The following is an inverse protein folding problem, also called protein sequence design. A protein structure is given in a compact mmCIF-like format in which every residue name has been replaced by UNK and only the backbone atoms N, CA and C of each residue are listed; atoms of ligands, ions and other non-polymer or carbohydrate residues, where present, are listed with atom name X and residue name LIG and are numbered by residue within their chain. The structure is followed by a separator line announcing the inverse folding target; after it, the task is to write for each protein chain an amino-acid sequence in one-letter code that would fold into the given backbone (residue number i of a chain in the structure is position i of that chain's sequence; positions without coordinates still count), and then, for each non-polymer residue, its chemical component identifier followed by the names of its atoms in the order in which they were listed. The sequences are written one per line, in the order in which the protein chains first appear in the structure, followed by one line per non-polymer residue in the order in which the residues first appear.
data_IF_090783140780
#
_entry.id   IF_090783140780
#
_cell.length_a   1.000
_cell.length_b   1.000
_cell.length_c   1.000
_cell.angle_alpha   90.00
_cell.angle_beta   90.00
_cell.angle_gamma   90.00
#
_symmetry.space_group_name_H-M   'P 1'
#
loop_
_entity.id
_entity.type
_entity.pdbx_description
1 polymer ?
#
# COMPACT_ATOMS: atom_id res chain seq x y z
N UNK A 1 25.18 -5.84 22.41
CA UNK A 1 24.85 -7.11 21.77
C UNK A 1 23.82 -7.66 22.21
N UNK A 2 22.61 -7.82 22.36
CA UNK A 2 21.25 -8.31 22.91
C UNK A 2 21.16 -9.72 22.60
N UNK A 3 22.03 -10.67 23.15
CA UNK A 3 21.72 -12.19 22.72
C UNK A 3 20.87 -12.61 23.57
N UNK A 4 19.82 -12.52 23.42
CA UNK A 4 18.47 -13.50 24.36
C UNK A 4 18.68 -14.86 23.86
N UNK A 5 18.98 -15.45 25.00
CA UNK A 5 19.51 -16.72 25.31
C UNK A 5 18.27 -17.86 24.00
N UNK A 6 17.00 -17.08 24.52
CA UNK A 6 16.04 -17.86 24.14
C UNK A 6 15.35 -16.87 22.91
N UNK A 7 14.93 -17.66 22.12
CA UNK A 7 14.24 -17.00 21.15
C UNK A 7 12.69 -15.82 21.37
N UNK A 8 12.55 -14.91 20.78
CA UNK A 8 11.57 -14.25 21.05
C UNK A 8 10.19 -14.13 20.37
N UNK A 9 9.31 -14.53 20.00
CA UNK A 9 7.82 -14.28 19.54
C UNK A 9 7.38 -12.98 20.00
N UNK A 10 6.94 -12.05 19.29
CA UNK A 10 6.21 -10.46 19.29
C UNK A 10 5.02 -11.07 18.75
N UNK A 11 3.89 -10.94 19.40
CA UNK A 11 2.57 -10.43 18.51
C UNK A 11 2.16 -9.62 18.49
N UNK A 12 1.60 -8.68 17.37
CA UNK A 12 0.51 -7.96 16.90
C UNK A 12 -0.60 -8.34 16.23
N UNK A 13 -1.65 -7.52 16.19
CA UNK A 13 -3.22 -7.91 15.79
C UNK A 13 -3.78 -6.64 15.08
N UNK A 14 -4.50 -6.60 14.03
CA UNK A 14 -4.61 -5.91 13.18
C UNK A 14 -5.85 -4.75 14.14
N UNK A 15 -6.41 -5.55 14.82
CA UNK A 15 -7.52 -4.80 15.66
C UNK A 15 -7.21 -5.56 17.57
N UNK A 16 -8.02 -4.59 18.35
CA UNK A 16 -7.57 -5.02 19.82
C UNK A 16 -8.30 -6.44 19.66
N UNK A 17 -7.37 -7.80 20.35
CA UNK A 17 -7.86 -8.94 20.45
C UNK A 17 -7.46 -9.54 21.80
N UNK A 18 -7.86 -10.52 22.60
CA UNK A 18 -7.21 -11.28 23.23
C UNK A 18 -6.42 -12.61 22.55
N UNK A 19 -4.78 -12.67 22.60
CA UNK A 19 -4.24 -13.64 21.98
C UNK A 19 -3.93 -14.79 23.01
N UNK A 20 -4.20 -16.32 22.47
CA UNK A 20 -3.80 -17.29 22.98
C UNK A 20 -2.94 -17.88 22.13
N UNK A 21 -2.03 -18.75 23.03
CA UNK A 21 -1.14 -19.66 22.83
C UNK A 21 -1.53 -21.21 23.08
N UNK A 22 -1.26 -22.05 22.03
CA UNK A 22 -1.46 -23.45 23.10
C UNK A 22 -2.57 -23.40 23.77
N UNK A 23 -3.91 -22.71 22.96
CA UNK A 23 -4.95 -22.96 24.35
C UNK A 23 -5.19 -21.88 25.77
N UNK A 24 -3.77 -21.29 25.79
CA UNK A 24 -3.91 -20.28 27.38
C UNK A 24 -3.80 -18.51 26.84
N UNK A 25 -4.58 -18.54 27.31
CA UNK A 25 -4.38 -16.94 27.39
C UNK A 25 -3.18 -16.33 27.56
N UNK A 26 -2.11 -15.74 26.69
CA UNK A 26 -1.22 -15.16 26.78
C UNK A 26 -0.99 -13.47 27.22
N UNK A 27 -1.96 -12.80 26.63
CA UNK A 27 -2.71 -11.69 26.79
C UNK A 27 -3.39 -11.09 26.04
N UNK A 28 -3.00 -9.41 25.85
CA UNK A 28 -3.95 -8.43 24.82
C UNK A 28 -2.90 -7.76 23.79
N UNK A 29 -3.45 -7.82 22.64
CA UNK A 29 -2.75 -6.87 22.19
C UNK A 29 -3.56 -6.20 20.80
N UNK A 30 -3.25 -5.36 19.82
CA UNK A 30 -3.33 -4.74 19.10
C UNK A 30 -2.58 -3.90 17.86
N UNK A 31 -3.21 -2.56 17.30
CA UNK A 31 -2.06 -2.46 15.75
C UNK A 31 -1.17 -1.78 16.66
N UNK A 32 -1.32 -1.23 17.95
CA UNK A 32 -0.46 0.15 18.66
C UNK A 32 0.03 -0.68 19.86
N UNK A 33 0.11 -1.92 19.96
CA UNK A 33 0.14 -2.58 20.89
C UNK A 33 0.96 -4.63 20.79
N UNK A 34 1.86 -5.04 21.77
CA UNK A 34 1.87 -6.07 21.45
C UNK A 34 2.63 -6.99 22.78
N UNK A 35 2.50 -8.25 22.48
CA UNK A 35 2.89 -9.09 23.42
C UNK A 35 3.79 -9.85 22.94
N UNK A 36 4.77 -9.99 23.82
CA UNK A 36 5.71 -10.68 23.57
C UNK A 36 6.15 -11.72 24.81
N UNK A 37 6.81 -13.33 23.79
CA UNK A 37 6.83 -14.45 24.94
C UNK A 37 7.91 -15.15 24.21
N UNK A 38 8.04 -15.85 25.06
CA UNK A 38 9.81 -16.84 25.51
C UNK A 38 9.32 -18.13 24.09
N UNK A 39 10.18 -18.50 23.28
CA UNK A 39 9.90 -19.49 22.42
C UNK A 39 11.44 -20.15 22.13
N UNK A 40 11.13 -21.67 22.46
CA UNK A 40 11.57 -22.78 21.83
C UNK A 40 12.51 -22.48 20.69
N UNK A 41 13.82 -22.68 20.65
CA UNK A 41 14.34 -22.68 18.84
C UNK A 41 13.74 -24.01 17.77
N UNK A 42 12.86 -24.97 18.71
CA UNK A 42 12.07 -25.56 17.76
C UNK A 42 10.65 -26.14 18.44
N UNK A 43 9.50 -26.38 17.79
CA UNK A 43 8.61 -26.64 18.37
C UNK A 43 7.14 -25.78 17.54
N UNK A 44 5.89 -26.47 17.85
CA UNK A 44 4.63 -26.13 17.29
C UNK A 44 3.85 -24.85 18.08
N UNK A 45 3.27 -23.92 17.66
CA UNK A 45 2.83 -23.08 18.52
C UNK A 45 1.51 -22.16 17.94
N UNK A 46 0.00 -22.89 18.62
CA UNK A 46 -0.96 -22.28 18.15
C UNK A 46 -1.26 -21.25 18.75
N UNK A 47 -1.50 -20.17 17.88
CA UNK A 47 -1.76 -18.93 18.35
C UNK A 47 -3.25 -18.12 18.05
N UNK A 48 -3.99 -18.59 18.51
CA UNK A 48 -5.22 -17.75 18.28
C UNK A 48 -5.83 -16.46 18.66
N UNK A 49 -6.37 -15.61 17.22
CA UNK A 49 -6.55 -13.95 17.72
C UNK A 49 -8.12 -14.44 18.00
N UNK A 50 -8.56 -13.53 19.25
CA UNK A 50 -10.22 -13.49 19.56
C UNK A 50 -10.32 -12.24 19.32
N UNK A 51 -11.14 -11.68 18.83
CA UNK A 51 -11.46 -10.18 18.53
C UNK A 51 -11.96 -9.63 19.40
N UNK A 52 -11.86 -8.75 20.40
CA UNK A 52 -12.79 -8.25 21.66
C UNK A 52 -13.70 -7.17 21.14
N UNK A 53 -13.58 -6.71 19.94
CA UNK A 53 -14.78 -5.65 19.24
C UNK A 53 -14.57 -6.13 18.02
N UNK A 54 -16.20 -5.47 17.23
CA UNK A 54 -16.59 -5.23 15.96
C UNK A 54 -15.62 -4.15 15.13
N UNK A 55 -15.40 -4.20 14.07
CA UNK A 55 -15.72 -2.78 13.35
C UNK A 55 -16.98 -1.90 13.28
N UNK A 56 -16.68 -0.76 12.75
CA UNK A 56 -18.17 -0.01 12.38
C UNK A 56 -18.28 -1.07 10.81
N UNK A 57 -17.42 -0.92 9.91
CA UNK A 57 -17.87 -1.58 8.67
C UNK A 57 -17.78 -3.43 8.61
N UNK A 58 -17.93 -4.32 9.59
CA UNK A 58 -17.59 -5.24 9.80
C UNK A 58 -17.39 -5.95 11.35
N UNK A 59 -18.10 -7.39 10.96
CA UNK A 59 -18.11 -7.91 12.07
C UNK A 59 -17.02 -8.97 12.15
N UNK A 60 -15.76 -9.23 13.44
CA UNK A 60 -14.43 -9.57 12.89
C UNK A 60 -14.89 -10.93 13.82
N UNK A 61 -14.33 -11.98 13.17
CA UNK A 61 -14.18 -13.47 14.35
C UNK A 61 -12.92 -14.28 14.09
N UNK A 62 -12.59 -15.05 15.19
CA UNK A 62 -11.53 -15.08 15.83
C UNK A 62 -10.61 -16.42 14.29
N UNK A 63 -8.83 -16.06 14.80
CA UNK A 63 -8.35 -17.08 13.85
C UNK A 63 -7.71 -17.58 14.72
N UNK A 64 -7.09 -19.10 14.07
CA UNK A 64 -6.27 -19.96 14.62
C UNK A 64 -5.20 -20.05 13.80
N UNK A 65 -3.92 -20.29 13.68
CA UNK A 65 -3.07 -20.24 13.29
C UNK A 65 -1.68 -21.21 13.84
N UNK A 66 -1.40 -22.34 13.65
CA UNK A 66 -0.37 -22.86 13.49
C UNK A 66 1.38 -22.33 12.82
N UNK A 67 1.71 -22.18 13.81
CA UNK A 67 3.16 -21.32 13.43
C UNK A 67 4.25 -22.40 13.78
N UNK A 68 5.21 -23.03 13.02
CA UNK A 68 6.27 -24.30 13.32
C UNK A 68 7.98 -23.39 13.27
N UNK A 69 8.56 -23.97 14.39
CA UNK A 69 9.65 -23.41 14.10
C UNK A 69 10.69 -24.34 14.24
N UNK A 70 11.74 -24.56 13.68
CA UNK A 70 12.81 -25.38 13.51
C UNK A 70 14.22 -24.82 13.41
N UNK A 71 14.91 -24.88 14.66
CA UNK A 71 16.54 -24.95 14.74
C UNK A 71 16.37 -22.89 14.84
N UNK A 72 15.49 -22.63 14.91
CA UNK A 72 15.47 -21.16 15.18
C UNK A 72 14.64 -20.77 13.70
N UNK A 73 14.00 -20.83 12.61
CA UNK A 73 14.23 -20.59 11.76
C UNK A 73 12.19 -21.22 11.06
N UNK A 74 11.54 -20.65 10.35
CA UNK A 74 9.83 -21.01 10.35
C UNK A 74 9.99 -21.86 9.32
N UNK A 75 9.31 -22.91 8.83
CA UNK A 75 9.21 -24.16 8.92
C UNK A 75 8.09 -23.67 7.66
N UNK A 76 7.10 -23.43 7.86
CA UNK A 76 6.19 -23.17 6.40
C UNK A 76 5.60 -21.74 6.25
N UNK A 77 5.19 -21.84 5.20
CA UNK A 77 4.96 -20.21 4.22
C UNK A 77 3.54 -19.74 5.42
N UNK A 78 3.63 -18.58 6.47
CA UNK A 78 2.53 -17.86 6.63
C UNK A 78 1.53 -18.26 6.29
N UNK A 79 0.20 -18.40 6.89
CA UNK A 79 -1.55 -18.18 6.16
C UNK A 79 -1.80 -16.72 6.05
N UNK A 80 -2.45 -16.46 4.76
CA UNK A 80 -3.01 -15.36 4.42
C UNK A 80 -3.38 -14.02 5.15
N UNK A 81 -3.55 -14.35 6.40
CA UNK A 81 -3.84 -13.97 7.40
C UNK A 81 -2.79 -13.36 8.45
N UNK A 82 -1.47 -14.03 8.58
CA UNK A 82 -0.35 -13.87 9.01
C UNK A 82 0.57 -13.41 8.49
N UNK A 83 1.31 -11.99 9.35
CA UNK A 83 2.28 -11.79 8.75
C UNK A 83 4.07 -12.12 9.61
N UNK A 84 5.04 -12.75 9.33
CA UNK A 84 5.87 -12.72 10.08
C UNK A 84 7.34 -12.17 9.56
N UNK A 85 8.00 -11.54 10.28
CA UNK A 85 9.00 -10.60 10.10
C UNK A 85 10.23 -11.81 11.23
N UNK A 86 11.16 -11.81 10.72
CA UNK A 86 12.46 -12.37 11.63
C UNK A 86 13.70 -11.33 11.77
N UNK A 87 13.61 -10.85 13.03
CA UNK A 87 14.65 -9.90 13.51
C UNK A 87 15.99 -11.05 13.30
N UNK A 88 17.17 -10.11 13.99
CA UNK A 88 18.56 -10.45 14.37
C UNK A 88 18.22 -10.62 15.49
N UNK A 89 18.62 -11.67 16.34
CA UNK A 89 19.00 -12.31 17.66
C UNK A 89 17.72 -12.89 18.07
N UNK A 90 17.00 -13.62 17.07
CA UNK A 90 16.28 -14.86 17.68
C UNK A 90 14.66 -13.90 17.84
N UNK A 91 14.37 -12.69 17.06
CA UNK A 91 13.10 -12.43 17.29
C UNK A 91 12.27 -12.52 16.34
N UNK A 92 11.22 -13.00 16.26
CA UNK A 92 10.01 -13.01 15.66
C UNK A 92 8.82 -12.04 15.57
N UNK A 93 8.55 -11.22 14.94
CA UNK A 93 7.35 -10.31 14.56
C UNK A 93 6.16 -11.28 13.67
N UNK A 94 4.94 -11.45 14.54
CA UNK A 94 3.73 -11.81 14.09
C UNK A 94 3.04 -10.98 14.07
N UNK A 95 2.52 -10.64 13.24
CA UNK A 95 1.38 -9.73 12.38
C UNK A 95 -0.17 -10.45 12.09
N UNK A 96 -0.78 -10.81 13.04
CA UNK A 96 -1.77 -11.30 12.99
C UNK A 96 -3.40 -10.59 12.58
N UNK A 97 -3.93 -10.93 11.26
CA UNK A 97 -5.23 -9.91 11.05
C UNK A 97 -6.66 -10.84 11.09
N UNK A 98 -7.48 -10.26 12.51
CA UNK A 98 -8.28 -11.39 12.13
C UNK A 98 -9.52 -11.64 10.93
N UNK A 99 -10.13 -12.87 11.03
CA UNK A 99 -11.09 -12.71 10.46
C UNK A 99 -12.30 -11.85 10.34
N UNK A 100 -12.42 -11.23 8.78
CA UNK A 100 -14.14 -10.19 8.60
C UNK A 100 -14.92 -10.34 7.93
N UNK A 101 -16.09 -10.29 8.24
CA UNK A 101 -17.65 -10.23 7.96
C UNK A 101 -17.85 -8.94 7.55
N UNK A 102 -17.73 -8.43 6.57
CA UNK A 102 -18.54 -6.87 6.40
C UNK A 102 -19.79 -7.30 6.31
N UNK A 103 -19.94 -6.02 7.13
CA UNK A 103 -21.65 -5.57 7.59
C UNK A 103 -21.87 -4.24 6.43
N UNK A 104 -22.64 -4.71 5.53
CA UNK A 104 -23.32 -3.29 4.37
C UNK A 104 -23.95 -2.86 5.92
N UNK A 105 -23.53 -2.00 6.18
CA UNK A 105 -24.55 -1.30 7.40
C UNK A 105 -25.42 -0.44 6.63
N UNK A 106 -25.81 -0.24 5.92
CA UNK A 106 -27.30 -0.12 4.82
C UNK A 106 -27.09 -0.70 3.91
N UNK A 107 -28.51 -1.39 3.79
CA UNK A 107 -29.24 -2.00 2.51
C UNK A 107 -29.69 -0.90 1.74
N UNK A 108 -28.57 -0.43 1.12
CA UNK A 108 -28.55 1.18 0.56
C UNK A 108 -29.62 0.46 -0.86
N UNK A 109 -30.94 0.93 -1.18
CA UNK A 109 -31.96 1.06 -2.26
C UNK A 109 -30.92 1.41 -3.37
N UNK A 110 -31.03 0.79 -4.74
CA UNK A 110 -30.26 1.40 -5.92
C UNK A 110 -31.05 2.77 -6.29
N UNK A 111 -30.07 3.82 -6.19
CA UNK A 111 -30.36 5.08 -6.81
C UNK A 111 -28.91 5.54 -8.18
N UNK A 112 -29.76 6.52 -8.69
CA UNK A 112 -29.13 6.62 -9.91
C UNK A 112 -28.47 8.06 -9.28
N UNK A 113 -26.95 8.67 -9.66
CA UNK A 113 -26.22 9.12 -9.24
C UNK A 113 -25.62 10.40 -10.58
N UNK A 114 -25.85 9.91 -11.88
CA UNK A 114 -25.75 11.02 -12.81
C UNK A 114 -26.34 10.35 -14.24
N UNK A 115 -26.89 11.33 -14.83
CA UNK A 115 -27.25 10.71 -16.35
C UNK A 115 -26.83 12.07 -17.49
N UNK A 116 -26.42 11.42 -18.56
CA UNK A 116 -26.12 12.23 -19.62
C UNK A 116 -26.91 11.76 -20.54
N UNK A 117 -27.25 12.53 -21.90
CA UNK A 117 -28.21 12.17 -23.59
C UNK A 117 -26.55 12.44 -24.64
N UNK A 118 -25.58 11.95 -24.67
CA UNK A 118 -24.40 12.59 -25.35
C UNK A 118 -25.03 12.10 -26.85
N UNK A 119 -24.49 12.44 -27.84
CA UNK A 119 -24.76 12.74 -29.85
C UNK A 119 -23.33 12.50 -30.09
N UNK A 120 -22.45 11.30 -30.20
CA UNK A 120 -21.34 10.57 -30.65
C UNK A 120 -21.98 9.72 -31.90
N UNK A 121 -20.82 10.03 -32.83
CA UNK A 121 -20.94 9.53 -34.36
C UNK A 121 -22.01 9.61 -34.77
N UNK A 122 -22.83 10.68 -34.90
CA UNK A 122 -24.45 10.70 -35.22
C UNK A 122 -25.14 9.87 -34.32
N UNK A 123 -24.88 9.10 -33.45
CA UNK A 123 -25.92 8.41 -32.91
C UNK A 123 -25.97 9.14 -31.29
N UNK A 124 -27.41 9.04 -30.81
CA UNK A 124 -27.69 9.55 -29.40
C UNK A 124 -27.90 8.71 -28.41
N UNK A 125 -27.13 7.83 -27.15
CA UNK A 125 -27.02 7.94 -26.38
C UNK A 125 -27.58 8.17 -25.34
N UNK A 126 -28.06 7.38 -24.40
CA UNK A 126 -28.55 7.65 -22.85
C UNK A 126 -27.36 7.09 -21.90
N UNK A 127 -27.09 8.04 -20.97
CA UNK A 127 -25.94 7.01 -19.86
C UNK A 127 -26.52 7.28 -18.35
N UNK A 128 -26.50 6.00 -18.01
CA UNK A 128 -26.85 6.60 -16.24
C UNK A 128 -25.64 5.53 -15.44
N UNK A 129 -25.15 6.44 -14.61
CA UNK A 129 -24.48 5.97 -13.68
C UNK A 129 -25.37 5.79 -12.37
N UNK A 130 -25.72 4.53 -11.80
CA UNK A 130 -25.88 4.20 -10.72
C UNK A 130 -25.21 3.39 -9.34
N UNK A 131 -25.91 3.71 -8.40
CA UNK A 131 -25.41 2.74 -7.47
C UNK A 131 -26.43 1.46 -7.18
N UNK A 132 -25.88 0.42 -7.05
CA UNK A 132 -26.78 -0.91 -6.96
C UNK A 132 -25.41 -2.24 -6.38
N UNK A 133 -25.18 -2.18 -5.09
CA UNK A 133 -24.01 -2.77 -4.51
C UNK A 133 -22.57 -2.53 -4.99
N UNK A 134 -22.34 -1.25 -5.63
CA UNK A 134 -21.11 -0.74 -6.57
C UNK A 134 -21.88 -0.16 -7.74
N UNK A 135 -21.23 0.43 -8.23
CA UNK A 135 -21.21 1.64 -9.47
C UNK A 135 -21.40 0.83 -9.97
N UNK A 136 -22.42 1.21 -10.95
CA UNK A 136 -22.84 0.91 -12.31
C UNK A 136 -23.15 1.67 -13.72
N UNK A 137 -22.52 1.45 -14.48
CA UNK A 137 -22.71 2.19 -15.98
C UNK A 137 -23.55 1.57 -16.73
N UNK A 138 -24.98 1.99 -17.12
CA UNK A 138 -25.72 1.56 -18.06
C UNK A 138 -25.74 2.30 -19.27
N UNK A 139 -25.61 1.81 -20.53
CA UNK A 139 -25.83 2.26 -21.81
C UNK A 139 -27.20 1.80 -22.48
N UNK A 140 -27.91 3.23 -22.89
CA UNK A 140 -28.77 2.58 -24.32
C UNK A 140 -29.17 3.53 -25.23
N UNK A 141 -29.65 2.98 -26.51
CA UNK A 141 -29.61 3.71 -27.42
C UNK A 141 -31.48 3.50 -27.47
N UNK A 142 -32.33 4.56 -28.21
CA UNK A 142 -33.33 4.39 -28.45
C UNK A 142 -34.09 3.29 -27.70
N UNK A 143 -34.04 4.03 -26.30
CA UNK A 143 -34.94 3.07 -25.39
C UNK A 143 -34.14 1.39 -25.38
N UNK A 144 -32.96 1.36 -25.90
CA UNK A 144 -32.72 -0.31 -25.27
C UNK A 144 -31.52 -0.22 -24.55
N UNK A 145 -31.32 -1.13 -23.87
CA UNK A 145 -30.09 -1.49 -23.10
C UNK A 145 -28.71 -1.80 -24.18
N UNK A 146 -28.13 -1.37 -24.83
CA UNK A 146 -26.84 -1.80 -25.11
C UNK A 146 -25.73 -2.85 -24.64
N UNK A 147 -25.53 -2.38 -22.95
CA UNK A 147 -24.98 -3.13 -22.44
C UNK A 147 -24.53 -1.93 -21.02
N UNK A 148 -23.27 -2.46 -20.12
CA UNK A 148 -22.97 -1.73 -19.21
C UNK A 148 -21.61 -2.16 -18.63
N UNK A 149 -21.24 -1.15 -17.63
CA UNK A 149 -19.83 -1.36 -16.94
C UNK A 149 -20.58 -1.12 -15.67
N UNK A 150 -19.36 -2.31 -14.80
CA UNK A 150 -19.23 -2.63 -13.37
C UNK A 150 -17.92 -2.02 -13.03
N UNK A 151 -18.47 -0.71 -12.59
CA UNK A 151 -17.34 0.35 -12.27
C UNK A 151 -16.51 0.32 -10.76
N UNK A 152 -17.11 -0.68 -9.79
CA UNK A 152 -16.09 -1.27 -8.68
C UNK A 152 -16.40 -0.52 -7.58
N UNK A 153 -15.99 -0.60 -5.99
CA UNK A 153 -16.87 -0.47 -4.70
C UNK A 153 -16.51 1.23 -4.79
N UNK A 154 -17.50 1.95 -4.53
CA UNK A 154 -17.46 3.23 -4.44
C UNK A 154 -18.96 3.96 -4.62
N UNK A 155 -19.01 5.17 -4.71
CA UNK A 155 -20.55 5.51 -3.97
C UNK A 155 -21.05 7.15 -4.48
N UNK A 156 -19.99 7.60 -5.68
CA UNK A 156 -19.90 9.02 -6.10
C UNK A 156 -18.90 8.74 -7.46
N UNK A 157 -19.55 9.55 -8.96
CA UNK A 157 -19.12 9.71 -9.55
C UNK A 157 -19.85 10.54 -10.48
N UNK A 158 -19.46 11.08 -11.92
CA UNK A 158 -19.70 11.54 -12.84
C UNK A 158 -19.88 11.81 -13.91
N UNK A 159 -20.37 11.78 -15.08
CA UNK A 159 -20.48 11.74 -16.70
C UNK A 159 -20.18 13.09 -17.43
N UNK A 160 -19.27 12.65 -18.04
CA UNK A 160 -19.28 13.88 -18.92
C UNK A 160 -18.87 13.67 -20.30
N UNK A 161 -19.00 14.67 -21.63
CA UNK A 161 -18.45 14.34 -22.52
C UNK A 161 -17.06 15.15 -23.00
N UNK A 162 -15.67 14.42 -23.14
CA UNK A 162 -14.67 15.15 -23.28
C UNK A 162 -14.00 14.69 -24.65
N UNK A 163 -13.25 15.64 -25.11
CA UNK A 163 -12.67 16.07 -26.46
C UNK A 163 -11.18 15.61 -26.02
N UNK A 164 -10.17 14.82 -27.03
CA UNK A 164 -8.98 14.59 -26.80
C UNK A 164 -8.85 13.94 -28.68
N UNK A 165 -7.75 14.92 -28.77
CA UNK A 165 -7.43 14.84 -30.00
C UNK A 165 -8.22 15.16 -31.40
N UNK A 166 -9.82 16.20 -31.07
CA UNK A 166 -10.63 16.28 -32.12
C UNK A 166 -11.19 15.33 -31.96
N UNK A 167 -11.47 14.30 -31.04
CA UNK A 167 -12.40 13.12 -31.18
C UNK A 167 -12.90 13.26 -29.56
N UNK A 168 -14.38 12.97 -29.60
CA UNK A 168 -15.35 13.22 -28.37
C UNK A 168 -15.65 11.76 -27.68
N UNK A 169 -15.44 11.61 -26.66
CA UNK A 169 -15.44 10.34 -25.52
C UNK A 169 -16.62 10.96 -24.56
N UNK A 170 -17.03 9.46 -24.25
CA UNK A 170 -17.77 9.67 -22.64
C UNK A 170 -17.22 9.30 -21.33
N UNK A 171 -16.88 10.10 -20.86
CA UNK A 171 -16.30 10.11 -19.69
C UNK A 171 -16.97 9.52 -18.53
N UNK A 172 -17.19 8.25 -17.81
CA UNK A 172 -17.39 7.81 -16.46
C UNK A 172 -16.39 7.90 -15.47
N UNK A 173 -15.82 9.14 -14.35
CA UNK A 173 -15.44 9.19 -13.54
C UNK A 173 -15.77 8.91 -12.66
N UNK A 174 -15.35 8.15 -11.89
CA UNK A 174 -15.63 7.70 -10.18
C UNK A 174 -14.88 7.51 -9.17
N UNK A 175 -15.49 7.48 -8.31
CA UNK A 175 -13.93 7.88 -6.66
C UNK A 175 -15.03 6.78 -5.83
N UNK A 176 -13.93 5.37 -5.87
CA UNK A 176 -13.98 4.77 -4.58
C UNK A 176 -13.31 4.68 -3.32
N UNK A 177 -13.46 3.74 -2.47
CA UNK A 177 -12.80 3.65 -1.33
C UNK A 177 -11.17 3.91 -1.51
N UNK A 178 -10.80 2.96 -2.41
CA UNK A 178 -9.48 3.14 -2.66
C UNK A 178 -8.72 3.82 -3.70
N UNK A 179 -9.66 4.79 -4.25
CA UNK A 179 -9.20 5.87 -5.28
C UNK A 179 -10.17 6.34 -6.26
N UNK A 180 -9.87 6.40 -7.24
CA UNK A 180 -10.79 6.62 -8.84
C UNK A 180 -10.29 5.90 -9.74
N UNK A 181 -11.71 5.95 -10.00
CA UNK A 181 -11.25 5.42 -11.88
C UNK A 181 -11.99 6.25 -12.80
N UNK A 182 -11.15 6.25 -13.96
CA UNK A 182 -11.93 6.93 -15.29
C UNK A 182 -12.12 6.32 -16.40
N UNK A 183 -13.05 5.82 -16.70
CA UNK A 183 -13.66 5.39 -18.14
C UNK A 183 -13.82 6.17 -19.19
N UNK A 184 -13.21 5.97 -20.32
CA UNK A 184 -13.78 6.57 -21.48
C UNK A 184 -14.11 5.65 -22.54
N UNK A 185 -15.04 6.14 -23.05
CA UNK A 185 -15.78 5.43 -24.40
C UNK A 185 -15.65 6.18 -25.46
N UNK A 186 -15.53 4.98 -26.21
CA UNK A 186 -15.25 5.91 -27.78
C UNK A 186 -17.10 6.32 -28.19
N UNK A 187 -17.07 6.57 -29.76
CA UNK A 187 -18.52 6.53 -30.02
C UNK A 187 -19.03 5.22 -30.48
N UNK A 188 -18.10 4.47 -30.63
CA UNK A 188 -19.03 2.85 -30.83
C UNK A 188 -19.19 2.71 -29.50
N UNK A 189 -19.14 3.42 -27.98
CA UNK A 189 -19.80 2.46 -26.53
C UNK A 189 -18.47 1.84 -26.40
N UNK A 190 -17.26 1.66 -27.14
CA UNK A 190 -16.50 0.45 -26.80
C UNK A 190 -14.98 1.45 -25.95
N UNK A 191 -14.57 0.61 -24.80
CA UNK A 191 -13.45 1.09 -23.95
C UNK A 191 -12.29 1.93 -25.11
N UNK A 192 -11.99 3.04 -24.79
CA UNK A 192 -10.83 3.72 -25.04
C UNK A 192 -9.49 3.81 -24.31
N UNK A 193 -9.88 4.18 -23.11
CA UNK A 193 -8.93 4.31 -21.86
C UNK A 193 -10.31 3.72 -20.56
N UNK A 194 -9.22 3.34 -19.94
CA UNK A 194 -9.50 2.37 -18.49
C UNK A 194 -8.58 2.70 -17.21
N UNK A 195 -8.60 4.06 -16.33
CA UNK A 195 -7.56 3.94 -15.44
C UNK A 195 -8.09 3.85 -14.19
N UNK A 196 -7.02 3.46 -13.25
CA UNK A 196 -7.99 3.26 -12.04
C UNK A 196 -6.12 3.51 -11.15
N UNK A 197 -5.88 4.90 -10.22
CA UNK A 197 -5.14 5.34 -9.51
C UNK A 197 -5.80 5.95 -7.88
N UNK A 198 -4.77 6.00 -7.29
CA UNK A 198 -5.01 6.93 -6.47
C UNK A 198 -6.10 8.09 -6.47
N UNK A 199 -5.31 9.16 -7.43
CA UNK A 199 -5.82 10.58 -7.92
C UNK A 199 -5.89 9.97 -9.15
N UNK A 200 -6.77 10.47 -9.93
CA UNK A 200 -6.96 10.52 -11.85
C UNK A 200 -7.41 11.86 -12.49
N UNK A 201 -6.59 12.37 -12.99
CA UNK A 201 -6.70 14.51 -13.08
C UNK A 201 -6.70 14.01 -14.77
N UNK A 202 -7.55 15.05 -15.36
CA UNK A 202 -7.42 15.48 -16.93
C UNK A 202 -7.08 16.84 -16.82
N UNK A 203 -5.67 17.05 -17.60
CA UNK A 203 -5.26 18.16 -17.54
C UNK A 203 -5.06 18.52 -18.89
N UNK A 204 -4.90 19.69 -20.02
CA UNK A 204 -4.55 19.79 -20.67
C UNK A 204 -4.91 18.96 -22.06
N UNK A 205 -5.57 18.03 -21.60
CA UNK A 205 -5.86 17.05 -22.83
C UNK A 205 -5.00 15.91 -23.03
N UNK A 206 -4.88 15.68 -21.05
CA UNK A 206 -3.99 13.91 -21.37
C UNK A 206 -4.31 13.92 -20.11
N UNK A 207 -4.93 12.69 -19.41
CA UNK A 207 -5.12 11.68 -18.49
C UNK A 207 -4.04 11.59 -17.45
N UNK A 208 -3.93 11.72 -16.54
CA UNK A 208 -3.11 11.31 -15.55
C UNK A 208 -3.15 10.90 -14.04
N UNK A 209 -2.76 9.32 -14.22
CA UNK A 209 -2.58 8.33 -13.36
C UNK A 209 -1.98 8.76 -12.18
N UNK A 210 -2.24 8.58 -10.96
CA UNK A 210 -1.21 9.19 -9.58
C UNK A 210 -1.40 8.24 -8.12
N UNK A 211 -0.60 7.50 -8.13
CA UNK A 211 -0.56 6.25 -7.02
C UNK A 211 0.88 6.81 -5.77
N UNK A 212 0.62 6.68 -4.75
CA UNK A 212 1.41 6.99 -3.88
C UNK A 212 2.67 5.83 -4.06
N UNK A 213 3.78 6.07 -3.83
CA UNK A 213 5.09 5.04 -3.38
C UNK A 213 4.99 4.66 -2.01
N UNK A 214 3.85 5.66 -1.39
CA UNK A 214 4.17 4.87 0.14
C UNK A 214 5.41 5.31 0.89
N UNK A 215 5.83 6.29 0.50
CA UNK A 215 7.42 6.93 1.29
C UNK A 215 7.39 7.70 2.28
N UNK A 216 7.54 7.72 3.07
CA UNK A 216 7.61 9.17 4.43
C UNK A 216 7.75 10.44 3.87
N UNK A 217 8.43 10.93 3.34
CA UNK A 217 8.20 11.69 2.07
C UNK A 217 6.65 12.25 1.28
N UNK A 218 5.87 11.10 0.90
CA UNK A 218 5.14 10.85 0.56
C UNK A 218 5.48 11.55 -1.49
N UNK A 219 6.74 10.70 -1.97
CA UNK A 219 6.33 10.44 -3.16
C UNK A 219 5.34 9.78 -3.88
N UNK A 220 5.21 10.34 -5.23
CA UNK A 220 3.74 9.53 -5.92
C UNK A 220 4.92 9.11 -7.83
N UNK A 221 3.91 8.07 -7.87
CA UNK A 221 4.56 7.96 -9.22
C UNK A 221 3.19 8.16 -10.44
N UNK A 222 3.55 8.62 -11.40
CA UNK A 222 2.50 9.28 -12.43
C UNK A 222 2.61 8.45 -13.75
N UNK A 223 1.62 8.44 -13.99
CA UNK A 223 1.86 7.71 -15.46
C UNK A 223 0.66 8.56 -16.31
N UNK A 224 1.05 9.44 -17.23
CA UNK A 224 0.41 10.69 -18.43
C UNK A 224 0.20 9.29 -19.34
N UNK A 225 -1.37 9.65 -20.21
CA UNK A 225 -1.90 8.95 -21.25
C UNK A 225 -2.07 9.98 -22.16
N UNK A 226 -1.27 9.77 -22.99
CA UNK A 226 -1.63 11.07 -23.97
C UNK A 226 -2.46 10.59 -25.49
N UNK A 227 -3.30 11.30 -26.09
CA UNK A 227 -3.20 10.54 -27.07
C UNK A 227 -2.67 10.49 -28.67
N UNK A 228 -2.74 9.74 -29.17
CA UNK A 228 -2.18 9.41 -30.21
C UNK A 228 -2.43 9.85 -31.56
N UNK A 229 -3.15 10.54 -32.33
CA UNK A 229 -3.82 10.43 -33.69
C UNK A 229 -3.86 9.25 -34.38
N UNK A 230 -5.03 8.31 -34.30
CA UNK A 230 -5.11 7.58 -35.36
C UNK A 230 -4.61 5.97 -34.47
N UNK A 231 -4.21 6.25 -33.12
CA UNK A 231 -3.48 4.97 -32.29
C UNK A 231 -4.24 4.94 -31.01
N UNK A 232 -4.88 6.06 -30.54
CA UNK A 232 -5.57 5.97 -29.06
C UNK A 232 -4.86 6.41 -28.25
N UNK A 233 -5.03 5.92 -26.49
CA UNK A 233 -4.26 6.35 -25.49
C UNK A 233 -3.17 5.46 -25.42
N UNK A 234 -1.87 6.39 -25.23
CA UNK A 234 -0.41 6.01 -25.04
C UNK A 234 0.05 6.16 -23.71
N UNK A 235 0.33 5.39 -23.62
CA UNK A 235 0.75 5.65 -21.70
C UNK A 235 2.37 6.39 -22.00
N UNK A 236 2.96 7.70 -20.82
CA UNK A 236 4.30 7.78 -21.13
C UNK A 236 5.04 6.55 -20.21
N UNK A 237 6.44 7.35 -20.40
CA UNK A 237 7.15 6.37 -19.36
C UNK A 237 6.77 7.09 -18.11
N UNK A 238 6.40 6.26 -16.52
CA UNK A 238 6.28 6.62 -15.14
C UNK A 238 7.34 7.86 -14.65
N UNK A 239 6.94 8.79 -14.00
CA UNK A 239 7.50 9.69 -13.68
C UNK A 239 7.42 9.41 -11.93
N UNK A 240 8.09 9.85 -11.24
CA UNK A 240 8.28 10.04 -9.89
C UNK A 240 7.98 11.42 -9.58
N UNK A 241 7.45 11.85 -8.63
CA UNK A 241 7.59 12.67 -7.94
C UNK A 241 6.82 13.63 -6.75
N UNK A 242 6.12 14.89 -6.68
CA UNK A 242 5.56 15.46 -5.84
C UNK A 242 4.20 16.28 -6.85
N UNK A 243 2.85 15.43 -6.77
CA UNK A 243 2.04 15.84 -8.27
C UNK A 243 0.55 16.50 -6.98
N UNK A 244 0.29 15.94 -6.05
CA UNK A 244 -1.10 15.88 -5.08
C UNK A 244 -0.95 17.15 -3.89
N UNK A 245 0.51 16.89 -3.86
CA UNK A 245 0.94 17.42 -2.22
C UNK A 245 2.28 17.99 -2.55
N UNK A 246 2.63 18.96 -1.69
CA UNK A 246 4.09 19.17 -1.13
C UNK A 246 4.98 18.29 0.03
N UNK A 247 6.03 18.15 -0.86
CA UNK A 247 6.86 17.18 0.33
C UNK A 247 6.66 17.18 1.42
N UNK A 248 6.79 15.99 2.54
CA UNK A 248 7.42 16.40 3.76
C UNK A 248 8.88 16.20 4.37
N UNK A 249 8.80 17.35 5.20
CA UNK A 249 10.54 16.72 5.17
C UNK A 249 10.77 15.90 6.96
N UNK A 250 11.45 15.09 6.68
CA UNK A 250 11.74 14.57 7.85
C UNK A 250 11.84 14.86 9.10
N UNK A 251 11.27 14.43 10.58
CA UNK A 251 11.15 14.81 12.16
C UNK A 251 12.10 13.96 12.44
N UNK A 252 13.53 14.54 12.61
CA UNK A 252 14.35 14.27 13.93
C UNK A 252 15.20 12.80 13.20
N UNK A 253 16.22 11.96 13.70
CA UNK A 253 16.68 11.03 13.16
C UNK A 253 16.14 10.12 12.53
N UNK A 254 15.43 9.17 13.40
CA UNK A 254 15.27 8.21 12.78
C UNK A 254 13.98 8.22 11.38
N UNK A 255 13.13 9.54 11.20
CA UNK A 255 12.58 9.81 9.88
C UNK A 255 13.52 9.56 8.78
N UNK A 256 14.70 10.45 9.18
CA UNK A 256 15.59 10.91 8.37
C UNK A 256 16.15 9.51 7.94
N UNK A 257 16.79 8.44 8.62
CA UNK A 257 17.33 7.57 8.49
C UNK A 257 16.28 6.49 7.31
N UNK A 258 14.43 6.57 7.58
CA UNK A 258 13.99 6.17 6.56
C UNK A 258 13.79 6.28 5.65
N UNK A 259 13.60 8.03 5.62
CA UNK A 259 13.71 8.77 4.42
C UNK A 259 15.13 8.39 3.38
N UNK A 260 16.17 8.30 4.04
CA UNK A 260 17.60 7.81 3.29
C UNK A 260 17.35 6.50 2.80
N UNK A 261 16.85 5.40 3.34
CA UNK A 261 16.65 4.26 2.85
C UNK A 261 15.40 3.81 1.75
N UNK A 262 14.48 4.87 1.95
CA UNK A 262 13.24 4.64 0.74
C UNK A 262 14.13 5.41 -0.53
N UNK A 263 14.46 6.58 -0.12
CA UNK A 263 15.17 7.43 -1.05
C UNK A 263 16.83 6.06 -1.87
N UNK A 264 17.29 5.35 -1.62
CA UNK A 264 17.94 4.02 -1.91
C UNK A 264 17.46 3.43 -2.38
N UNK A 265 16.19 2.94 -1.96
CA UNK A 265 15.29 2.06 -2.37
C UNK A 265 14.64 1.75 -3.57
N UNK A 266 14.33 3.48 -3.83
CA UNK A 266 13.74 4.06 -5.55
C UNK A 266 14.39 4.51 -6.58
N UNK A 267 16.05 4.47 -6.29
CA UNK A 267 16.63 5.18 -6.80
C UNK A 267 16.94 6.63 -6.92
N UNK A 268 16.53 7.48 -5.92
CA UNK A 268 17.07 8.59 -5.90
C UNK A 268 18.21 9.61 -5.23
N UNK A 269 19.01 9.25 -5.79
CA UNK A 269 20.09 9.37 -5.75
C UNK A 269 20.33 10.74 -5.41
N UNK A 270 20.66 11.88 -5.94
CA UNK A 270 20.55 13.55 -5.23
C UNK A 270 19.84 13.23 -3.96
N UNK A 271 18.85 12.72 -3.34
CA UNK A 271 18.06 12.76 -2.40
C UNK A 271 19.17 12.23 -1.47
N UNK A 272 19.05 10.71 -1.70
CA UNK A 272 19.89 9.90 -0.62
C UNK A 272 21.09 10.40 -0.61
N UNK A 273 21.76 11.11 -0.56
CA UNK A 273 22.94 11.67 -0.79
C UNK A 273 23.08 12.64 -0.01
N UNK A 274 22.08 13.66 0.02
CA UNK A 274 21.73 14.92 0.62
C UNK A 274 20.86 14.34 2.15
N UNK A 275 20.96 13.25 2.56
CA UNK A 275 21.16 13.04 3.77
C UNK A 275 22.42 12.55 4.62
N UNK A 276 23.49 12.46 3.88
CA UNK A 276 24.92 12.25 4.53
C UNK A 276 25.31 13.55 4.56
N UNK A 277 26.62 13.44 5.49
CA UNK A 277 27.45 13.95 6.30
C UNK A 277 28.47 14.23 5.04
N UNK A 278 29.40 15.19 5.21
CA UNK A 278 29.96 15.42 3.56
C UNK A 278 31.17 14.68 3.20
N UNK A 279 31.86 14.45 4.54
CA UNK A 279 32.43 13.31 4.35
C UNK A 279 32.02 11.90 4.05
N UNK A 280 30.88 11.60 4.80
CA UNK A 280 30.88 10.12 4.22
C UNK A 280 29.79 10.52 2.82
N UNK A 281 29.48 10.97 2.41
CA UNK A 281 29.07 11.41 0.94
C UNK A 281 29.79 11.49 0.12
N UNK A 282 31.00 11.58 0.11
CA UNK A 282 32.37 11.87 -0.58
C UNK A 282 33.18 10.35 -0.79
N UNK A 283 33.00 9.44 0.64
CA UNK A 283 33.68 8.19 0.72
C UNK A 283 32.84 7.45 -0.18
N UNK A 284 31.76 7.07 0.04
CA UNK A 284 30.96 5.96 -0.87
C UNK A 284 30.01 6.26 -1.74
N UNK A 285 29.85 5.55 -3.34
CA UNK A 285 28.89 6.38 -4.02
C UNK A 285 27.47 5.74 -3.66
N UNK A 286 27.03 5.85 -4.65
CA UNK A 286 25.04 5.47 -4.68
C UNK A 286 25.18 3.97 -4.97
N UNK A 287 25.78 3.36 -5.76
CA UNK A 287 25.85 2.42 -5.86
C UNK A 287 25.94 1.00 -5.01
N UNK A 288 27.19 1.62 -4.17
CA UNK A 288 27.64 1.20 -3.07
C UNK A 288 26.75 0.61 -2.38
N UNK A 289 26.06 2.07 -1.97
CA UNK A 289 25.02 1.91 -0.54
C UNK A 289 24.18 1.29 -1.17
N UNK A 290 23.78 1.34 -2.12
CA UNK A 290 22.41 0.51 -2.53
C UNK A 290 22.60 -0.92 -2.46
N UNK A 291 23.84 -1.58 -3.11
CA UNK A 291 24.76 -2.99 -2.56
C UNK A 291 24.38 -3.36 -1.41
N UNK A 292 25.45 -2.11 -0.41
CA UNK A 292 25.56 -2.37 0.75
C UNK A 292 23.99 -2.58 1.85
N UNK A 293 22.90 -1.85 1.76
CA UNK A 293 21.78 -1.78 2.01
C UNK A 293 20.53 -3.23 1.53
N UNK A 294 21.46 -3.83 0.41
CA UNK A 294 20.57 -4.79 -0.17
C UNK A 294 19.01 -4.58 -0.70
N UNK A 295 18.10 -5.58 -1.22
CA UNK A 295 16.46 -5.09 -1.70
C UNK A 295 16.00 -5.18 -0.62
N UNK A 296 15.03 -4.43 -0.17
CA UNK A 296 14.46 -4.37 0.78
C UNK A 296 12.91 -4.01 0.35
N UNK A 297 11.65 -4.06 0.81
CA UNK A 297 10.12 -3.57 0.84
C UNK A 297 9.50 -2.78 1.38
N UNK A 298 10.54 -2.58 3.00
CA UNK A 298 9.74 -2.08 3.57
C UNK A 298 10.99 -1.26 4.72
N UNK A 299 11.23 -0.02 5.26
CA UNK A 299 11.93 0.45 6.33
C UNK A 299 11.41 0.95 7.70
N UNK A 300 11.54 0.05 8.63
CA UNK A 300 11.24 0.44 10.20
C UNK A 300 12.16 0.35 11.35
N UNK A 301 11.72 0.83 12.51
CA UNK A 301 12.53 0.67 13.38
C UNK A 301 12.01 -0.37 13.94
N UNK A 302 13.22 -1.68 14.92
CA UNK A 302 12.60 -2.65 15.57
C UNK A 302 11.96 -2.17 16.84
N UNK A 303 10.98 -3.42 17.40
CA UNK A 303 9.87 -3.05 18.15
C UNK A 303 10.42 -2.55 19.45
N UNK A 304 10.31 -1.65 20.35
CA UNK A 304 10.48 -1.21 21.57
C UNK A 304 12.17 -0.20 21.42
N UNK A 305 12.48 0.38 20.12
CA UNK A 305 13.50 1.08 19.86
C UNK A 305 13.55 2.13 20.45
N UNK A 306 13.42 3.36 21.62
CA UNK A 306 13.48 4.31 21.60
C UNK A 306 14.48 5.23 21.72
N UNK A 307 15.92 4.49 20.95
CA UNK A 307 17.12 5.36 20.39
C UNK A 307 16.97 6.43 19.45
N UNK A 308 15.85 5.89 18.53
CA UNK A 308 16.11 6.10 17.08
C UNK A 308 17.24 6.17 15.78
N UNK A 309 18.09 5.22 16.56
CA UNK A 309 19.27 4.85 15.87
C UNK A 309 19.27 3.72 15.09
N UNK A 310 18.01 2.24 15.35
CA UNK A 310 18.15 1.67 14.85
C UNK A 310 17.27 1.59 13.67
N UNK A 311 17.34 0.66 12.42
CA UNK A 311 16.65 0.84 11.15
C UNK A 311 16.53 -0.86 10.94
N UNK A 312 15.48 -1.29 10.77
CA UNK A 312 15.57 -3.15 10.34
C UNK A 312 14.39 -2.62 8.53
N UNK A 313 15.75 -2.49 7.49
CA UNK A 313 15.52 -3.14 6.33
C UNK A 313 14.81 -4.59 5.87
N UNK A 314 13.65 -4.22 5.66
CA UNK A 314 12.84 -5.42 5.68
C UNK A 314 12.54 -5.92 4.29
N UNK A 315 13.24 -7.37 4.09
CA UNK A 315 13.09 -8.10 2.51
C UNK A 315 11.73 -8.92 2.35
N UNK A 316 11.39 -9.43 1.61
CA UNK A 316 10.24 -10.45 1.60
C UNK A 316 10.69 -11.63 1.18
N UNK A 317 10.81 -12.11 1.65
CA UNK A 317 11.32 -14.14 1.62
C UNK A 317 10.30 -14.55 0.53
N UNK A 318 9.15 -15.39 1.00
CA UNK A 318 7.84 -16.28 0.83
C UNK A 318 6.72 -15.67 0.80
N UNK A 319 5.76 -15.06 0.44
CA UNK A 319 4.77 -14.55 0.79
C UNK A 319 4.13 -13.66 1.70
N UNK A 320 3.72 -14.03 3.03
CA UNK A 320 3.84 -13.17 3.80
C UNK A 320 5.23 -13.36 4.98
N UNK A 321 6.11 -14.25 4.78
CA UNK A 321 7.18 -14.11 5.79
C UNK A 321 8.39 -13.07 5.17
N UNK A 322 9.30 -12.58 5.58
CA UNK A 322 10.20 -11.56 5.41
C UNK A 322 11.41 -11.65 6.70
N UNK A 323 12.29 -10.69 6.53
CA UNK A 323 13.41 -10.97 7.30
C UNK A 323 13.56 -9.58 7.42
N UNK A 324 14.53 -9.33 8.31
CA UNK A 324 14.44 -7.51 8.96
C UNK A 324 16.37 -8.11 8.74
N UNK A 325 17.25 -6.74 7.95
CA UNK A 325 18.42 -6.80 8.34
C UNK A 325 18.67 -5.27 8.92
N UNK A 326 19.51 -5.78 10.26
CA UNK A 326 19.63 -3.99 11.48
C UNK A 326 20.52 -3.60 11.10
N UNK A 327 20.44 -1.82 10.92
CA UNK A 327 21.68 -1.08 10.63
C UNK A 327 21.10 -0.10 11.99
N UNK A 328 22.41 0.14 12.80
CA UNK A 328 22.95 1.10 12.95
C UNK A 328 23.06 2.40 12.63
N UNK A 329 22.47 3.60 12.54
CA UNK A 329 22.73 4.97 12.35
C UNK A 329 23.37 5.81 13.24
N UNK A 330 24.67 6.63 12.92
CA UNK A 330 25.45 7.50 13.81
C UNK A 330 24.68 8.55 13.23
N UNK A 331 24.46 9.94 13.74
CA UNK A 331 24.13 11.44 13.16
C UNK A 331 24.83 12.51 13.92
N UNK A 332 25.62 13.57 13.16
CA UNK A 332 25.85 14.27 13.18
C UNK A 332 25.01 15.39 13.70
N UNK A 333 25.91 17.01 14.60
CA UNK A 333 24.82 17.84 15.17
C UNK A 333 24.01 18.26 14.02
N UNK A 334 24.05 18.61 13.50
CA UNK A 334 23.23 19.13 12.29
C UNK A 334 22.24 17.50 12.19
N UNK A 335 22.19 16.86 12.06
CA UNK A 335 21.42 16.05 12.18
C UNK A 335 21.72 14.90 10.53
N UNK A 336 22.62 14.75 10.12
CA UNK A 336 22.72 14.22 8.86
C UNK A 336 23.85 13.06 9.35
N UNK A 337 23.78 11.86 8.33
CA UNK A 337 23.59 10.72 9.08
C UNK A 337 25.57 10.84 8.81
N UNK A 338 26.48 10.19 9.44
CA UNK A 338 27.74 10.26 9.82
C UNK A 338 28.11 8.26 9.54
N UNK A 339 27.45 7.93 9.85
CA UNK A 339 27.68 6.46 9.77
C UNK A 339 26.59 5.83 9.67
N UNK A 340 26.55 4.23 8.93
CA UNK A 340 25.78 3.25 9.03
C UNK A 340 26.82 2.03 9.04
N UNK A 341 26.03 1.12 10.52
CA UNK A 341 26.75 -0.07 10.46
C UNK A 341 25.52 -1.37 10.47
N UNK A 342 26.11 -2.56 9.72
CA UNK A 342 24.93 -3.47 10.14
C UNK A 342 25.69 -3.82 11.49
N UNK A 343 24.42 -4.05 12.49
CA UNK A 343 24.43 -4.87 13.69
C UNK A 343 24.38 -6.09 14.31
#
# INVERSE_FOLDING_TARGET
MYYSPVPLLIIRADAPALIEVNGHPAGECGADSHIALPLSDSGDYYVALLPLFDREDARLYPVTRKISFENGSIRSRPAPDVGICSWPGGVFELTMRAGRLRCDSACRIPYRIDHIEPRLGGRTFQLTLYYETGLKLSIEESNRALGGYALGEGESGSLDVLEFGGTSYVAAHTQGKYGERLLLLSAAMEEALDVSAQTVRIEAGTVEAIDPLGTLLGHERRIRYEYEKGGGFVPSPAETGFFTRAPRAPRGTLERAIAFAEAVREGFEAEAMSYLADDLAASIGFDALREFLGTFTAARPPISDGSGRFLGLIAQEDGNLSCARLYEFEFAEDGRIENITEA
#
